data_IF_621778443360
#
_entry.id   IF_621778443360
#
_cell.length_a   1.000
_cell.length_b   1.000
_cell.length_c   1.000
_cell.angle_alpha   90.00
_cell.angle_beta   90.00
_cell.angle_gamma   90.00
#
_symmetry.space_group_name_H-M   'P 1'
#
loop_
_entity.id
_entity.type
_entity.pdbx_description
1 polymer ?
#
# COMPACT_ATOMS: atom_id res chain seq x y z
N UNK A 1 -0.51 -19.29 8.65
CA UNK A 1 0.41 -18.36 7.48
C UNK A 1 0.72 -19.87 7.01
N UNK A 2 0.31 -20.05 5.70
CA UNK A 2 0.79 -21.15 4.60
C UNK A 2 1.45 -20.42 3.89
N UNK A 3 2.77 -21.66 3.22
CA UNK A 3 3.49 -21.42 2.52
C UNK A 3 3.15 -22.66 1.08
N UNK A 4 2.61 -21.90 0.38
CA UNK A 4 2.48 -22.57 -1.02
C UNK A 4 3.50 -22.89 -2.02
N UNK A 5 3.47 -23.87 -2.61
CA UNK A 5 4.53 -24.08 -3.91
C UNK A 5 5.60 -23.94 -3.32
N UNK A 6 6.30 -23.39 -2.49
CA UNK A 6 7.79 -22.66 -1.52
C UNK A 6 8.32 -21.11 -2.10
N UNK A 7 7.37 -21.30 -2.74
CA UNK A 7 7.52 -19.15 -3.04
C UNK A 7 6.50 -18.77 -2.82
N UNK A 8 5.40 -18.76 -2.48
CA UNK A 8 4.03 -17.82 -1.83
C UNK A 8 3.76 -18.37 -0.58
N UNK A 9 3.84 -16.85 0.04
CA UNK A 9 3.42 -16.51 1.52
C UNK A 9 1.60 -16.54 1.60
N UNK A 10 1.37 -16.56 2.45
CA UNK A 10 -0.52 -16.76 2.33
C UNK A 10 -0.53 -16.30 3.97
N UNK A 11 -1.12 -14.80 4.24
CA UNK A 11 -1.76 -14.81 5.16
C UNK A 11 -2.95 -14.79 5.12
N UNK A 12 -4.32 -15.33 6.31
CA UNK A 12 -5.17 -15.29 6.27
C UNK A 12 -5.91 -14.71 7.70
N UNK A 13 -7.25 -13.58 7.22
CA UNK A 13 -7.37 -13.06 9.02
C UNK A 13 -6.38 -12.29 9.66
N UNK A 14 -5.74 -11.61 8.77
CA UNK A 14 -4.69 -10.32 9.41
C UNK A 14 -5.48 -9.60 10.16
N UNK A 15 -4.87 -9.02 11.17
CA UNK A 15 -5.29 -8.58 11.75
C UNK A 15 -4.58 -7.19 13.01
N UNK A 16 -4.22 -6.26 12.77
CA UNK A 16 -3.38 -4.99 13.16
C UNK A 16 -3.83 -3.84 14.11
N UNK A 17 -4.20 -3.84 15.12
CA UNK A 17 -4.50 -2.48 15.94
C UNK A 17 -3.24 -1.43 15.79
N UNK A 18 -3.88 -0.21 16.03
CA UNK A 18 -2.75 0.53 16.71
C UNK A 18 -2.87 0.42 18.25
N UNK A 19 -1.42 1.32 18.51
CA UNK A 19 -1.44 1.69 20.37
C UNK A 19 -2.33 2.01 20.85
N UNK A 20 -3.58 2.65 20.25
CA UNK A 20 -5.20 2.60 21.49
C UNK A 20 -6.12 1.40 20.92
N UNK A 21 -5.71 0.39 20.42
CA UNK A 21 -6.09 -0.58 20.41
C UNK A 21 -7.31 -0.18 18.85
N UNK A 22 -7.23 0.29 18.57
CA UNK A 22 -8.59 0.83 17.19
C UNK A 22 -7.48 0.21 16.19
N UNK A 23 -8.32 -0.57 15.26
CA UNK A 23 -8.34 -1.43 14.28
C UNK A 23 -7.69 -0.64 13.06
N UNK A 24 -6.49 -0.79 13.10
CA UNK A 24 -5.20 -0.02 11.90
C UNK A 24 -5.75 -1.08 10.48
N UNK A 25 -5.46 -2.51 10.21
CA UNK A 25 -5.10 -2.92 9.22
C UNK A 25 -5.84 -4.32 9.28
N UNK A 26 -6.81 -4.78 8.34
CA UNK A 26 -7.78 -5.79 8.31
C UNK A 26 -7.60 -6.93 7.40
N UNK A 27 -7.31 -8.09 6.86
CA UNK A 27 -7.68 -8.46 5.60
C UNK A 27 -7.70 -10.05 5.88
N UNK A 28 -8.76 -10.06 5.54
CA UNK A 28 -9.12 -11.83 4.65
C UNK A 28 -8.28 -12.61 4.26
N UNK A 29 -7.42 -11.94 3.24
CA UNK A 29 -6.80 -12.31 2.62
C UNK A 29 -5.48 -11.84 2.08
N UNK A 30 -4.28 -11.81 2.64
CA UNK A 30 -3.26 -11.41 2.13
C UNK A 30 -1.93 -12.28 1.41
N UNK A 31 -1.53 -12.33 0.25
CA UNK A 31 -0.39 -13.82 -0.40
C UNK A 31 0.85 -12.42 -0.95
N UNK A 32 1.64 -12.90 -0.66
CA UNK A 32 2.78 -12.46 -2.09
C UNK A 32 3.87 -13.67 -2.00
N UNK A 33 3.72 -14.13 -3.92
CA UNK A 33 5.01 -14.35 -4.01
C UNK A 33 6.08 -14.05 -4.17
N UNK A 34 7.42 -14.93 -3.88
CA UNK A 34 8.51 -14.21 -4.28
C UNK A 34 9.62 -15.07 -5.14
N UNK A 35 10.39 -14.51 -5.52
CA UNK A 35 11.56 -15.41 -6.41
C UNK A 35 12.12 -16.17 -5.91
N UNK A 36 12.30 -17.31 -5.95
CA UNK A 36 13.70 -18.07 -5.05
C UNK A 36 15.19 -17.62 -5.59
N UNK A 37 15.54 -17.47 -7.10
CA UNK A 37 16.36 -17.23 -7.09
C UNK A 37 17.43 -15.74 -6.83
N UNK A 38 16.76 -15.10 -6.69
CA UNK A 38 17.23 -13.57 -5.76
C UNK A 38 17.70 -13.74 -4.25
N UNK A 39 16.45 -14.44 -3.87
CA UNK A 39 16.76 -14.65 -2.65
C UNK A 39 18.08 -15.56 -1.62
N UNK A 40 18.36 -16.62 -3.05
CA UNK A 40 19.36 -17.25 -3.06
C UNK A 40 21.20 -16.37 -2.84
N UNK A 41 20.84 -15.19 -3.14
CA UNK A 41 21.28 -14.24 -3.64
C UNK A 41 21.58 -13.25 -1.88
N UNK A 42 20.27 -13.57 -1.38
CA UNK A 42 20.53 -12.10 -0.39
C UNK A 42 19.21 -11.21 -0.68
N UNK A 43 18.52 -11.19 -1.42
CA UNK A 43 17.60 -10.47 -2.45
C UNK A 43 16.02 -10.67 -1.94
N UNK A 44 15.39 -10.23 -1.64
CA UNK A 44 13.92 -10.04 -2.02
C UNK A 44 12.75 -9.52 -2.91
N UNK A 45 12.58 -10.60 -4.20
CA UNK A 45 11.79 -10.05 -5.13
C UNK A 45 10.54 -10.63 -4.92
N UNK A 46 9.39 -9.86 -4.60
CA UNK A 46 8.19 -10.12 -4.74
C UNK A 46 7.78 -9.81 -5.85
N UNK A 47 7.20 -11.44 -7.02
CA UNK A 47 6.82 -11.32 -8.08
C UNK A 47 4.80 -10.64 -7.90
N UNK A 48 4.19 -11.24 -6.97
CA UNK A 48 3.19 -10.64 -6.67
C UNK A 48 2.63 -10.49 -5.75
N UNK A 49 2.10 -9.65 -5.17
CA UNK A 49 0.95 -8.90 -4.09
C UNK A 49 -0.18 -9.28 -4.51
N UNK A 50 -0.73 -9.94 -3.47
CA UNK A 50 -2.35 -9.57 -3.39
C UNK A 50 -3.35 -9.44 -2.25
N UNK A 51 -4.06 -8.55 -2.54
CA UNK A 51 -4.52 -8.00 -0.97
C UNK A 51 -6.03 -8.41 -1.25
N UNK A 52 -6.55 -9.07 -1.18
CA UNK A 52 -8.47 -9.17 -1.29
C UNK A 52 -9.26 -8.74 -0.29
N UNK A 53 -10.36 -7.92 0.48
CA UNK A 53 -11.21 -7.65 1.30
C UNK A 53 -10.07 -7.45 2.24
N UNK A 54 -9.85 -5.89 2.33
CA UNK A 54 -9.22 -5.60 3.25
C UNK A 54 -9.51 -4.30 3.59
N UNK A 55 -9.15 -3.28 4.85
CA UNK A 55 -9.38 -2.10 4.92
C UNK A 55 -8.05 -2.09 6.17
N UNK A 56 -8.17 -0.61 5.46
CA UNK A 56 -6.32 0.40 6.14
C UNK A 56 -7.11 1.50 6.66
N UNK A 57 -6.99 1.99 7.73
CA UNK A 57 -7.51 3.05 8.99
C UNK A 57 -6.65 3.84 9.92
N UNK A 58 -6.24 4.54 8.74
CA UNK A 58 -5.12 5.54 8.90
C UNK A 58 -5.53 6.85 9.46
N UNK A 59 -4.71 6.86 10.89
CA UNK A 59 -5.61 8.50 10.94
C UNK A 59 -4.81 9.61 12.49
N UNK A 60 -4.73 10.42 12.61
CA UNK A 60 -3.76 11.70 13.51
C UNK A 60 -4.64 12.59 13.96
N UNK A 61 -4.22 13.14 15.38
CA UNK A 61 -5.07 13.81 16.13
C UNK A 61 -5.12 15.51 15.35
N UNK A 62 -3.83 15.47 15.38
CA UNK A 62 -3.67 17.09 13.77
C UNK A 62 -3.03 16.98 12.62
N UNK A 63 -3.34 17.96 12.24
CA UNK A 63 -2.12 17.69 10.87
C UNK A 63 -0.71 17.60 11.29
N UNK A 64 -0.01 17.88 12.36
CA UNK A 64 1.50 18.16 12.71
C UNK A 64 1.93 16.94 13.03
N UNK A 65 0.56 15.89 13.86
CA UNK A 65 1.02 14.67 14.59
C UNK A 65 1.30 13.53 13.53
N UNK A 66 2.13 12.11 14.11
CA UNK A 66 2.42 11.40 13.15
C UNK A 66 1.08 10.15 12.97
N UNK A 67 1.00 9.42 12.02
CA UNK A 67 0.17 8.62 11.88
C UNK A 67 0.25 7.55 12.83
N UNK A 68 -1.20 6.75 13.08
CA UNK A 68 -0.86 6.21 13.80
C UNK A 68 -0.45 5.06 13.52
N UNK A 69 0.32 4.58 12.41
CA UNK A 69 1.09 3.57 11.85
C UNK A 69 2.37 3.63 12.08
N UNK A 70 2.79 4.98 12.75
CA UNK A 70 4.69 5.34 12.91
C UNK A 70 5.25 4.06 13.81
N UNK A 71 4.47 3.64 14.52
CA UNK A 71 4.68 2.17 15.68
C UNK A 71 5.74 1.16 14.51
N UNK A 72 4.76 1.01 13.28
CA UNK A 72 4.98 -0.09 12.76
C UNK A 72 6.31 0.28 11.43
N UNK A 73 6.31 1.43 11.18
CA UNK A 73 7.49 2.20 10.65
C UNK A 73 8.43 1.97 11.52
N UNK A 74 8.19 2.77 12.46
CA UNK A 74 9.64 2.76 13.32
C UNK A 74 10.09 1.20 13.46
N UNK A 75 9.44 0.17 14.08
CA UNK A 75 9.69 -1.05 13.79
C UNK A 75 10.31 -1.69 12.56
N UNK A 76 10.03 -1.26 11.64
CA UNK A 76 10.43 -1.63 10.59
C UNK A 76 12.23 -0.94 9.70
N UNK A 77 12.07 0.29 10.70
CA UNK A 77 13.02 1.23 10.87
C UNK A 77 14.26 0.74 11.92
N UNK A 78 15.30 -0.17 11.51
CA UNK A 78 15.67 -1.15 12.65
C UNK A 78 16.73 -0.66 13.13
N UNK A 79 16.69 -0.22 14.77
CA UNK A 79 18.33 0.04 15.32
C UNK A 79 19.32 -0.81 15.24
N UNK A 80 19.72 -1.42 13.69
CA UNK A 80 21.08 -1.97 13.96
C UNK A 80 21.99 -0.92 14.00
N UNK A 81 22.72 -0.59 14.73
CA UNK A 81 23.82 -0.72 15.39
C UNK A 81 25.18 -1.28 14.71
N UNK A 82 24.79 -1.63 14.44
CA UNK A 82 25.46 -3.05 13.36
C UNK A 82 25.48 -2.58 11.99
N UNK A 83 26.07 -1.63 11.20
CA UNK A 83 26.31 -1.67 9.50
C UNK A 83 26.73 -3.34 8.88
N UNK A 84 25.73 -4.04 9.10
CA UNK A 84 25.18 -5.13 7.92
C UNK A 84 24.16 -4.27 7.00
N UNK A 85 24.68 -3.88 6.00
CA UNK A 85 23.46 -3.63 4.90
C UNK A 85 22.95 -4.78 4.80
N UNK A 86 21.68 -4.60 5.36
CA UNK A 86 20.72 -5.50 4.46
C UNK A 86 20.48 -5.39 3.46
N UNK A 87 21.17 -6.19 2.69
CA UNK A 87 20.54 -6.00 1.05
C UNK A 87 19.45 -6.45 0.72
N UNK A 88 18.43 -6.02 1.39
CA UNK A 88 16.76 -6.44 0.82
C UNK A 88 16.73 -4.97 0.09
N UNK A 89 16.21 -5.65 -0.89
CA UNK A 89 15.86 -5.26 -2.35
C UNK A 89 14.34 -5.50 -2.25
N UNK A 90 13.46 -4.76 -1.70
CA UNK A 90 12.12 -5.29 -1.98
C UNK A 90 11.93 -4.66 -3.27
N UNK A 91 11.60 -5.59 -4.12
CA UNK A 91 10.72 -5.46 -5.54
C UNK A 91 9.38 -6.15 -5.59
N UNK A 92 8.78 -5.41 -6.22
CA UNK A 92 7.19 -5.39 -6.60
C UNK A 92 6.78 -5.77 -7.72
N UNK A 93 6.88 -6.74 -8.38
CA UNK A 93 6.75 -6.88 -9.95
C UNK A 93 5.04 -6.47 -10.23
N UNK A 94 4.82 -7.11 -9.32
CA UNK A 94 2.65 -7.18 -9.71
C UNK A 94 2.06 -6.76 -8.51
N UNK A 95 0.96 -5.63 -8.37
CA UNK A 95 0.28 -5.31 -7.26
C UNK A 95 -1.06 -5.68 -7.43
N UNK A 96 -2.08 -6.64 -6.71
CA UNK A 96 -3.75 -6.79 -7.11
C UNK A 96 -4.01 -6.42 -6.01
N UNK A 97 -5.37 -5.51 -5.99
CA UNK A 97 -5.90 -5.14 -4.98
C UNK A 97 -7.62 -5.62 -5.26
N UNK A 98 -8.05 -5.85 -4.64
CA UNK A 98 -9.58 -6.04 -4.72
C UNK A 98 -10.35 -6.07 -3.08
N UNK A 99 -11.46 -5.02 -3.54
CA UNK A 99 -12.68 -5.13 -2.43
C UNK A 99 -11.75 -4.43 -1.08
N UNK A 100 -10.85 -3.23 -1.08
CA UNK A 100 -9.85 -2.91 -0.66
C UNK A 100 -10.77 -1.62 -0.04
N UNK A 101 -10.50 -1.02 1.16
CA UNK A 101 -11.01 -0.24 2.11
C UNK A 101 -10.06 1.11 2.49
N UNK A 102 -10.01 2.15 2.10
CA UNK A 102 -9.06 3.19 2.86
C UNK A 102 -9.31 3.79 3.58
N UNK A 103 -9.37 4.72 5.03
CA UNK A 103 -9.69 5.24 5.65
C UNK A 103 -8.67 6.21 5.82
N UNK A 104 -8.46 7.58 5.69
CA UNK A 104 -7.61 8.44 6.32
C UNK A 104 -8.63 9.44 6.95
N UNK A 105 -7.85 10.14 8.32
CA UNK A 105 -9.06 11.10 9.25
C UNK A 105 -7.89 11.77 9.92
N UNK A 106 -7.88 13.23 9.91
CA UNK A 106 -7.39 14.02 10.63
C UNK A 106 -8.65 14.52 11.64
N UNK A 107 -8.43 14.04 12.82
CA UNK A 107 -9.55 14.17 13.91
C UNK A 107 -9.76 15.35 13.98
N UNK A 108 -9.23 16.04 14.56
CA UNK A 108 -9.73 17.95 15.01
C UNK A 108 -9.70 18.86 13.34
N UNK A 109 -9.66 17.90 12.10
CA UNK A 109 -10.12 18.92 10.68
C UNK A 109 -12.09 18.88 11.02
N UNK A 110 -12.21 19.94 10.55
CA UNK A 110 -13.89 20.14 10.14
C UNK A 110 -14.12 19.40 8.98
N UNK A 111 -15.43 18.33 9.24
CA UNK A 111 -15.58 17.83 8.11
C UNK A 111 -16.37 18.73 7.19
N UNK A 112 -16.69 18.13 6.17
CA UNK A 112 -17.17 18.91 4.85
C UNK A 112 -18.07 17.49 4.51
N UNK A 113 -19.52 17.60 4.74
CA UNK A 113 -20.30 16.74 4.69
C UNK A 113 -20.61 16.56 2.83
N UNK A 114 -20.54 15.51 1.78
CA UNK A 114 -20.95 15.25 1.00
C UNK A 114 -19.64 15.97 -0.44
N UNK A 115 -18.45 16.51 0.17
CA UNK A 115 -17.56 17.14 -0.49
C UNK A 115 -16.42 15.84 -0.23
N UNK A 116 -15.84 16.32 -1.02
CA UNK A 116 -14.15 15.64 -1.27
C UNK A 116 -13.40 16.48 0.00
N UNK A 117 -12.81 15.70 1.29
CA UNK A 117 -12.37 16.31 1.84
C UNK A 117 -10.67 15.64 2.16
N UNK A 118 -9.91 16.10 1.57
CA UNK A 118 -7.84 15.29 1.94
C UNK A 118 -7.95 15.31 3.21
N UNK A 119 -8.55 16.25 4.21
CA UNK A 119 -8.29 15.49 5.78
C UNK A 119 -9.48 14.24 6.39
N UNK A 120 -10.21 13.99 5.30
CA UNK A 120 -10.95 12.48 5.74
C UNK A 120 -11.62 11.85 4.15
N UNK A 121 -10.72 10.57 3.90
CA UNK A 121 -10.79 10.09 2.73
C UNK A 121 -11.61 8.92 3.23
N UNK A 122 -12.18 8.24 2.70
CA UNK A 122 -13.48 6.91 3.18
C UNK A 122 -13.01 6.55 1.62
N UNK A 123 -12.67 6.15 1.09
CA UNK A 123 -12.59 4.90 0.03
C UNK A 123 -13.20 3.77 0.11
N UNK A 124 -13.83 3.28 -1.11
CA UNK A 124 -14.64 1.69 -0.70
C UNK A 124 -14.67 0.98 -1.78
N UNK A 125 -14.65 -0.17 -1.71
CA UNK A 125 -14.67 -1.34 -2.72
C UNK A 125 -13.55 -0.92 -3.54
N UNK A 126 -12.56 -0.72 -3.42
CA UNK A 126 -10.80 -0.29 -4.06
C UNK A 126 -10.64 -1.67 -4.68
N UNK A 127 -10.58 -1.39 -6.10
CA UNK A 127 -10.00 -2.48 -7.13
C UNK A 127 -8.78 -2.03 -7.85
N UNK A 128 -7.52 -2.47 -7.77
CA UNK A 128 -6.38 -1.96 -8.81
C UNK A 128 -5.34 -3.18 -9.31
N UNK A 129 -5.24 -3.28 -10.42
CA UNK A 129 -3.81 -3.33 -10.84
C UNK A 129 -3.05 -2.78 -11.11
N UNK A 130 -1.71 -2.92 -10.84
CA UNK A 130 -0.67 -2.43 -10.73
C UNK A 130 0.59 -3.29 -11.34
N UNK A 131 0.91 -2.82 -12.51
CA UNK A 131 2.82 -3.19 -12.66
C UNK A 131 3.34 -2.32 -11.92
N UNK A 132 4.12 -3.03 -11.62
CA UNK A 132 6.27 -1.93 -11.13
C UNK A 132 7.15 -2.36 -12.00
N UNK A 133 8.03 -1.79 -12.14
CA UNK A 133 9.46 -1.91 -13.17
C UNK A 133 10.53 -1.82 -12.26
N UNK A 134 10.27 -0.23 -11.60
CA UNK A 134 10.84 0.05 -10.26
C UNK A 134 10.47 0.81 -9.76
N UNK A 135 10.47 0.52 -8.09
CA UNK A 135 10.41 1.37 -7.19
C UNK A 135 11.09 1.39 -5.75
N UNK A 136 11.62 2.27 -5.98
CA UNK A 136 13.18 2.54 -4.65
C UNK A 136 12.65 3.97 -4.42
N UNK A 137 13.89 4.75 -3.67
CA UNK A 137 14.34 5.64 -2.84
C UNK A 137 14.39 6.97 -4.44
N UNK A 138 14.63 6.78 -5.34
CA UNK A 138 15.29 7.35 -6.03
C UNK A 138 14.27 7.13 -7.29
N UNK A 139 13.60 6.38 -8.02
CA UNK A 139 13.00 6.04 -8.73
C UNK A 139 12.02 5.27 -8.67
N UNK A 140 10.57 5.62 -9.30
CA UNK A 140 9.51 5.18 -9.65
C UNK A 140 8.86 4.77 -10.81
N UNK A 141 8.29 3.39 -11.05
CA UNK A 141 8.80 3.24 -12.71
C UNK A 141 7.12 2.31 -12.53
N UNK A 142 5.62 2.82 -13.08
CA UNK A 142 4.76 1.98 -12.45
C UNK A 142 3.50 2.07 -13.26
N UNK A 143 2.81 1.06 -13.96
CA UNK A 143 1.87 1.10 -14.62
C UNK A 143 0.82 0.58 -13.51
N UNK A 144 -0.54 1.23 -13.67
CA UNK A 144 -1.92 1.94 -13.57
C UNK A 144 -2.61 0.58 -14.31
N UNK A 145 -2.98 -0.56 -14.53
CA UNK A 145 -3.55 -1.12 -15.50
C UNK A 145 -5.32 -0.93 -15.70
N UNK A 146 -5.40 -0.89 -14.53
CA UNK A 146 -6.87 -0.49 -14.25
C UNK A 146 -6.78 -0.56 -12.55
N UNK A 147 -7.66 1.06 -12.06
CA UNK A 147 -7.93 1.18 -10.63
C UNK A 147 -9.60 1.84 -10.86
N UNK A 148 -10.64 1.15 -9.93
CA UNK A 148 -11.61 1.73 -9.27
C UNK A 148 -12.02 1.70 -7.86
N UNK A 149 -12.51 2.75 -7.23
CA UNK A 149 -13.40 2.69 -6.23
C UNK A 149 -14.11 3.63 -6.15
N UNK A 150 -15.15 3.49 -4.77
CA UNK A 150 -16.27 4.73 -4.66
C UNK A 150 -15.74 5.53 -3.16
N UNK A 151 -15.83 6.73 -2.97
CA UNK A 151 -15.59 7.79 -2.14
C UNK A 151 -16.61 8.38 -1.38
N UNK A 152 -16.68 8.83 -0.23
CA UNK A 152 -17.81 8.85 0.62
C UNK A 152 -18.21 9.72 0.62
N UNK A 153 -17.67 11.25 -0.19
CA UNK A 153 -18.36 12.64 -0.86
C UNK A 153 -19.41 12.08 -2.15
N UNK A 154 -19.71 10.73 -2.88
CA UNK A 154 -20.37 10.33 -3.42
C UNK A 154 -19.16 10.53 -5.12
N UNK A 155 -18.02 10.60 -5.07
CA UNK A 155 -16.97 10.31 -6.14
C UNK A 155 -16.56 9.15 -6.24
N UNK A 156 -16.70 8.61 -7.61
CA UNK A 156 -16.90 6.84 -8.09
C UNK A 156 -15.93 7.18 -8.91
N UNK A 157 -14.88 6.66 -8.85
CA UNK A 157 -13.62 6.19 -9.94
C UNK A 157 -13.96 4.55 -10.86
N UNK A 158 -14.70 4.71 -12.03
CA UNK A 158 -14.97 3.37 -12.29
C UNK A 158 -13.38 2.85 -13.26
N UNK A 159 -12.67 3.37 -13.52
CA UNK A 159 -11.58 3.02 -14.26
C UNK A 159 -10.66 3.98 -14.14
N UNK A 160 -9.38 4.01 -13.96
CA UNK A 160 -8.27 4.68 -14.05
C UNK A 160 -7.08 3.83 -14.65
N UNK A 161 -6.47 4.14 -15.67
CA UNK A 161 -5.11 3.57 -16.48
C UNK A 161 -4.15 4.85 -16.45
N UNK A 162 -2.94 4.42 -16.21
CA UNK A 162 -2.12 5.43 -16.61
C UNK A 162 -0.51 4.78 -16.34
N UNK A 163 0.18 5.34 -16.77
CA UNK A 163 1.66 4.85 -16.98
C UNK A 163 2.69 6.57 -15.64
N UNK A 164 3.50 6.21 -15.06
CA UNK A 164 4.50 7.11 -14.31
C UNK A 164 5.34 6.46 -14.03
N UNK A 165 6.71 7.02 -14.55
CA UNK A 165 7.47 6.87 -14.38
C UNK A 165 8.20 8.27 -13.33
N UNK A 166 8.74 8.61 -12.44
CA UNK A 166 9.19 9.76 -11.52
C UNK A 166 10.53 8.94 -11.02
N UNK A 167 11.43 10.36 -10.81
CA UNK A 167 12.67 10.10 -10.20
C UNK A 167 12.96 11.56 -9.18
N UNK A 168 13.58 11.71 -8.32
CA UNK A 168 13.62 13.21 -7.90
C UNK A 168 13.53 13.95 -8.10
N UNK A 169 13.39 14.55 -9.60
CA UNK A 169 13.73 15.65 -10.03
C UNK A 169 12.30 15.90 -11.07
N UNK A 170 12.23 14.94 -11.34
CA UNK A 170 10.43 15.16 -12.35
C UNK A 170 9.56 13.83 -11.90
N UNK A 171 8.25 14.04 -12.07
CA UNK A 171 7.31 12.77 -12.70
C UNK A 171 6.79 13.10 -13.76
N UNK A 172 6.21 11.89 -14.96
CA UNK A 172 6.11 12.47 -16.36
C UNK A 172 4.51 10.73 -16.23
N UNK A 173 3.49 11.32 -16.60
CA UNK A 173 2.24 10.72 -16.83
C UNK A 173 2.20 10.44 -18.02
N UNK A 174 1.95 9.03 -18.83
CA UNK A 174 1.72 8.82 -19.72
C UNK A 174 0.77 7.94 -19.99
N UNK A 175 0.05 7.48 -21.20
CA UNK A 175 -1.48 6.74 -21.12
C UNK A 175 -2.74 6.97 -20.28
N UNK A 176 -2.65 8.25 -20.19
CA UNK A 176 -3.96 8.63 -18.65
C UNK A 176 -5.20 8.24 -19.67
N UNK A 177 -6.12 7.38 -18.61
CA UNK A 177 -7.54 7.14 -18.88
C UNK A 177 -8.11 6.85 -18.14
N UNK A 178 -9.16 7.64 -17.98
CA UNK A 178 -10.70 7.65 -16.73
C UNK A 178 -11.74 7.46 -17.59
#
# INVERSE_FOLDING_TARGET
VDIEWFNRLVLENLYLEDKNGAVLFDANHVSAGFEILPLLNGKIVFSTVRLFGFSVNLNKETPADKLNLQFVIDAFASKDTVKKQSNIDLRFNSILIRRGNFRYDVKNAAVTPGKFNAKHIDIRNMSAKISMKAFNKDSLNANIKKMSFDEASGFSLNKLSLNIVANKDSAIINNFEI
#
